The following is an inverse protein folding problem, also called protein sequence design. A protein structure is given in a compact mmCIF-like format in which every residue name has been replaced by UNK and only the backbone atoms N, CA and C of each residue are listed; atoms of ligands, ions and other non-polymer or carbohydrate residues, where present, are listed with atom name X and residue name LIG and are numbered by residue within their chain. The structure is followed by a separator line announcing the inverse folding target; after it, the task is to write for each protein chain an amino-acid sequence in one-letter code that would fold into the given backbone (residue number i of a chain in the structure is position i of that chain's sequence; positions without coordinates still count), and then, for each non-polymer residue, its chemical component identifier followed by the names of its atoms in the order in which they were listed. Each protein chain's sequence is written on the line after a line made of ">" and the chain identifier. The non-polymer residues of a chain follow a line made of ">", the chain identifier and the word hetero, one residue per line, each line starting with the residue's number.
data_IF_365823324216
#
_entry.id   IF_365823324216
#
_cell.length_a   1.000
_cell.length_b   1.000
_cell.length_c   1.000
_cell.angle_alpha   90.00
_cell.angle_beta   90.00
_cell.angle_gamma   90.00
#
_symmetry.space_group_name_H-M   'P 1'
#
loop_
_entity.id
_entity.type
_entity.pdbx_description
1 polymer ?
#
# COMPACT_ATOMS: atom_id res chain seq x y z
N UNK A 1 23.79 -30.93 -11.53
CA UNK A 1 22.46 -31.34 -11.52
C UNK A 1 21.45 -29.97 -10.68
N UNK A 2 21.14 -29.26 -12.17
CA UNK A 2 20.30 -28.26 -11.37
C UNK A 2 18.71 -29.30 -10.63
N UNK A 3 18.57 -29.04 -9.62
CA UNK A 3 17.44 -29.69 -8.82
C UNK A 3 16.18 -28.67 -9.05
N UNK A 4 15.84 -28.49 -9.84
CA UNK A 4 14.35 -27.69 -10.06
C UNK A 4 13.17 -28.65 -9.17
N UNK A 5 12.90 -27.55 -8.71
CA UNK A 5 11.86 -28.19 -7.56
C UNK A 5 10.27 -27.70 -8.71
N UNK A 6 9.48 -28.43 -7.71
CA UNK A 6 7.80 -28.55 -8.73
C UNK A 6 7.01 -28.44 -7.41
N UNK A 7 6.29 -27.29 -7.52
CA UNK A 7 5.05 -27.21 -6.59
C UNK A 7 3.71 -27.59 -7.49
N UNK A 8 2.81 -27.92 -6.70
CA UNK A 8 1.15 -27.50 -6.87
C UNK A 8 0.27 -26.39 -6.39
N UNK A 9 1.14 -26.39 -5.35
CA UNK A 9 0.07 -25.79 -4.26
C UNK A 9 1.42 -24.43 -3.52
N UNK A 10 0.56 -22.83 -3.90
CA UNK A 10 1.32 -22.08 -3.18
C UNK A 10 0.29 -21.07 -2.18
N UNK A 11 0.59 -20.74 -1.41
CA UNK A 11 0.51 -19.68 -0.75
C UNK A 11 1.55 -18.78 -0.22
N UNK A 12 0.53 -17.43 -0.08
CA UNK A 12 1.29 -15.97 -0.73
C UNK A 12 0.58 -15.59 0.72
N UNK A 13 1.49 -15.40 1.57
CA UNK A 13 0.61 -14.63 3.67
C UNK A 13 1.15 -13.55 3.49
N UNK A 14 0.59 -12.68 4.07
CA UNK A 14 0.41 -11.11 4.07
C UNK A 14 -0.53 -10.40 5.03
N UNK A 15 0.25 -10.44 6.20
CA UNK A 15 0.08 -10.80 7.87
C UNK A 15 -1.58 -11.50 8.18
N UNK A 16 -2.32 -11.17 8.21
CA UNK A 16 -3.81 -11.54 8.09
C UNK A 16 -4.41 -12.18 7.01
N UNK A 17 -3.65 -12.10 6.11
CA UNK A 17 -4.58 -12.38 4.54
C UNK A 17 -3.68 -13.65 3.99
N UNK A 18 -4.44 -14.66 3.65
CA UNK A 18 -3.47 -15.38 3.12
C UNK A 18 -4.46 -16.01 1.45
N UNK A 19 -3.65 -16.02 0.15
CA UNK A 19 -3.93 -16.19 -0.78
C UNK A 19 -3.54 -17.54 -1.13
N UNK A 20 -4.33 -18.69 -1.46
CA UNK A 20 -3.80 -20.04 -1.65
C UNK A 20 -4.22 -19.83 -2.93
N UNK A 21 -3.26 -20.67 -4.04
CA UNK A 21 -3.15 -20.48 -5.27
C UNK A 21 -2.62 -22.64 -5.21
N UNK A 22 -4.08 -23.07 -6.31
CA UNK A 22 -3.79 -24.33 -6.80
C UNK A 22 -4.01 -24.66 -8.03
N UNK A 23 -2.65 -25.06 -8.64
CA UNK A 23 -2.31 -25.26 -9.97
C UNK A 23 -2.52 -26.79 -10.69
N UNK A 24 -3.18 -26.54 -11.67
CA UNK A 24 -3.53 -27.86 -12.53
C UNK A 24 -2.87 -28.76 -12.58
N UNK A 25 -2.00 -28.30 -13.20
CA UNK A 25 -0.37 -28.57 -13.42
C UNK A 25 0.61 -28.38 -12.34
N UNK A 26 1.70 -29.23 -12.14
CA UNK A 26 3.21 -28.85 -11.38
C UNK A 26 3.45 -27.91 -12.17
N UNK A 27 4.09 -27.05 -11.55
CA UNK A 27 4.99 -25.43 -11.93
C UNK A 27 6.60 -25.47 -11.20
N UNK A 28 7.44 -25.48 -12.60
CA UNK A 28 9.11 -25.40 -12.17
C UNK A 28 9.25 -24.45 -11.22
N UNK A 29 10.11 -24.30 -10.16
CA UNK A 29 10.32 -23.30 -9.72
C UNK A 29 11.51 -23.47 -9.31
N UNK A 30 12.83 -22.41 -8.51
CA UNK A 30 13.98 -22.65 -8.19
C UNK A 30 14.79 -22.06 -8.69
N UNK A 31 14.74 -21.47 -10.03
CA UNK A 31 15.83 -21.43 -11.09
C UNK A 31 16.73 -20.43 -10.72
N UNK A 32 17.87 -21.00 -10.27
CA UNK A 32 19.09 -20.14 -10.22
C UNK A 32 20.28 -19.76 -11.22
N UNK A 33 19.52 -18.47 -12.06
CA UNK A 33 20.31 -18.32 -12.82
C UNK A 33 21.69 -17.14 -12.52
N UNK A 34 22.39 -17.10 -13.16
CA UNK A 34 23.78 -15.48 -13.15
C UNK A 34 22.33 -14.37 -13.37
N UNK A 35 22.59 -13.05 -12.54
CA UNK A 35 21.53 -12.20 -12.97
C UNK A 35 22.29 -11.34 -14.55
N UNK A 36 21.40 -12.01 -15.17
CA UNK A 36 21.89 -11.45 -17.22
C UNK A 36 21.48 -9.91 -17.16
N UNK A 37 22.22 -9.17 -16.77
CA UNK A 37 21.72 -7.85 -17.23
C UNK A 37 20.27 -7.50 -18.50
N UNK A 38 19.44 -6.92 -18.20
CA UNK A 38 18.08 -6.56 -18.81
C UNK A 38 18.99 -5.43 -20.38
N UNK A 39 18.56 -7.37 -21.00
CA UNK A 39 19.20 -6.54 -22.16
C UNK A 39 18.06 -5.01 -22.73
N UNK A 40 18.86 -4.47 -22.99
CA UNK A 40 18.07 -2.78 -23.45
C UNK A 40 17.06 -3.41 -24.43
N UNK A 41 15.82 -2.80 -24.01
CA UNK A 41 14.47 -3.26 -25.03
C UNK A 41 14.97 -2.48 -26.19
N UNK A 42 14.90 -3.18 -27.86
CA UNK A 42 14.51 -2.23 -28.48
C UNK A 42 14.04 -1.55 -28.57
N UNK A 43 13.84 -0.25 -29.22
CA UNK A 43 13.31 0.89 -29.14
C UNK A 43 12.20 0.86 -30.36
N UNK A 44 11.29 -0.12 -30.30
CA UNK A 44 10.45 -0.17 -30.63
C UNK A 44 8.85 -0.76 -30.24
N UNK A 45 8.31 0.76 -30.38
CA UNK A 45 6.89 0.85 -29.51
C UNK A 45 5.92 0.41 -30.65
N UNK A 46 5.88 -1.46 -30.28
CA UNK A 46 4.67 -1.80 -30.73
C UNK A 46 3.10 -1.39 -29.39
N UNK A 47 2.27 -0.57 -29.59
CA UNK A 47 0.99 -0.34 -28.84
C UNK A 47 0.66 -1.30 -27.96
N UNK A 48 1.14 -1.27 -26.57
CA UNK A 48 1.20 -1.82 -25.61
C UNK A 48 -0.27 -3.02 -25.29
N UNK A 49 -1.03 -3.75 -25.58
CA UNK A 49 -2.49 -4.36 -25.58
C UNK A 49 -3.22 -3.72 -24.47
N UNK A 50 -3.86 -3.72 -24.64
CA UNK A 50 -4.74 -3.06 -23.37
C UNK A 50 -5.11 -4.18 -22.39
N UNK A 51 -5.08 -5.64 -22.63
CA UNK A 51 -4.86 -6.73 -22.36
C UNK A 51 -3.31 -6.70 -21.17
N UNK A 52 -2.52 -6.46 -22.12
CA UNK A 52 -1.11 -6.56 -21.09
C UNK A 52 -0.88 -5.28 -20.03
N UNK A 53 -1.61 -4.34 -20.36
CA UNK A 53 -1.49 -3.10 -19.28
C UNK A 53 -2.28 -3.54 -18.03
N UNK A 54 -3.78 -3.97 -18.45
CA UNK A 54 -4.57 -4.72 -17.66
C UNK A 54 -3.92 -5.40 -16.32
N UNK A 55 -3.09 -6.77 -16.90
CA UNK A 55 -2.31 -7.27 -16.18
C UNK A 55 -1.38 -6.73 -15.54
N UNK A 56 -0.46 -6.44 -16.40
CA UNK A 56 0.41 -5.05 -15.30
C UNK A 56 -0.05 -4.97 -14.36
N UNK A 57 -1.09 -3.97 -14.40
CA UNK A 57 -1.95 -3.23 -13.57
C UNK A 57 -2.69 -3.72 -12.38
N UNK A 58 -3.05 -4.68 -12.45
CA UNK A 58 -3.81 -6.23 -11.42
C UNK A 58 -2.74 -6.61 -10.55
N UNK A 59 -1.56 -6.73 -11.33
CA UNK A 59 -0.39 -7.25 -10.48
C UNK A 59 0.34 -6.29 -9.49
N UNK A 60 0.45 -5.11 -10.12
CA UNK A 60 0.81 -3.68 -8.94
C UNK A 60 -0.68 -3.63 -7.58
N UNK A 61 -1.59 -3.39 -8.38
CA UNK A 61 -2.73 -3.75 -7.16
C UNK A 61 -2.61 -4.53 -6.21
N UNK A 62 -2.47 -6.00 -6.17
CA UNK A 62 -2.13 -6.95 -5.57
C UNK A 62 -0.77 -6.73 -4.83
N UNK A 63 0.52 -6.63 -5.21
CA UNK A 63 1.81 -6.15 -5.10
C UNK A 63 1.68 -4.92 -4.26
N UNK A 64 0.76 -4.09 -4.38
CA UNK A 64 0.50 -2.93 -2.94
C UNK A 64 -0.42 -3.98 -1.90
N UNK A 65 -1.16 -4.20 -2.49
CA UNK A 65 -1.94 -4.86 -1.03
C UNK A 65 -1.60 -5.70 -0.34
N UNK A 66 -0.79 -6.64 -0.70
CA UNK A 66 0.37 -7.55 -0.03
C UNK A 66 1.19 -6.69 0.94
N UNK A 67 1.90 -5.46 0.10
CA UNK A 67 3.11 -4.65 0.81
C UNK A 67 2.66 -4.09 1.81
N UNK A 68 1.07 -3.68 1.72
CA UNK A 68 0.62 -2.51 2.99
C UNK A 68 0.26 -4.02 4.25
N UNK A 69 -0.68 -4.63 3.87
CA UNK A 69 -0.77 -6.02 4.60
C UNK A 69 0.06 -7.01 5.65
N UNK A 70 1.68 -6.60 4.97
CA UNK A 70 2.49 -7.23 5.48
C UNK A 70 3.26 -6.10 6.39
N UNK A 71 2.95 -4.73 6.12
CA UNK A 71 3.92 -3.69 7.15
C UNK A 71 2.97 -2.89 7.84
N UNK A 72 1.70 -2.63 7.56
CA UNK A 72 1.09 -1.78 8.38
C UNK A 72 0.04 -2.90 9.09
N UNK A 73 0.31 -3.81 9.91
CA UNK A 73 -1.08 -4.49 10.32
C UNK A 73 -1.28 -4.50 12.13
N UNK A 74 -2.07 -5.16 12.52
CA UNK A 74 -2.21 -4.32 14.05
C UNK A 74 -1.37 -5.19 14.76
N UNK A 75 -0.61 -6.03 14.38
CA UNK A 75 0.10 -6.47 15.03
C UNK A 75 1.74 -6.27 15.32
N UNK A 76 1.87 -5.01 14.29
CA UNK A 76 2.91 -4.09 14.27
C UNK A 76 2.71 -3.01 15.21
N UNK A 77 1.65 -3.28 15.93
CA UNK A 77 1.47 -2.03 17.07
C UNK A 77 2.69 -2.09 17.92
N UNK A 78 3.80 -1.88 18.52
CA UNK A 78 4.90 -1.68 19.14
C UNK A 78 4.66 -1.36 19.93
N UNK A 79 3.54 -1.20 21.57
CA UNK A 79 3.84 -0.41 22.81
C UNK A 79 2.77 0.12 22.76
N UNK A 80 1.72 1.03 22.55
CA UNK A 80 0.92 1.98 22.63
C UNK A 80 -0.14 2.06 22.12
N UNK A 81 -0.25 0.77 21.52
CA UNK A 81 -1.87 0.61 20.79
C UNK A 81 -2.40 1.71 19.94
N UNK A 82 -1.45 2.86 19.39
CA UNK A 82 -1.66 3.64 18.01
C UNK A 82 -1.73 2.82 16.65
N UNK A 83 -3.12 3.06 16.02
CA UNK A 83 -3.59 2.69 15.11
C UNK A 83 -2.60 4.00 13.30
N UNK A 84 -2.03 2.83 12.68
CA UNK A 84 -1.62 3.49 11.38
C UNK A 84 -2.43 5.45 11.10
N UNK A 85 -1.53 5.81 10.45
CA UNK A 85 -2.17 7.26 9.51
C UNK A 85 -2.38 6.67 8.67
N UNK A 86 -3.33 7.14 7.61
CA UNK A 86 -4.00 7.59 6.27
C UNK A 86 -3.86 9.04 6.15
N UNK A 87 -3.09 9.30 5.44
CA UNK A 87 -2.91 11.13 4.82
C UNK A 87 -2.95 11.00 3.40
N UNK A 88 -4.15 11.96 3.53
CA UNK A 88 -4.67 12.60 2.15
C UNK A 88 -3.77 13.82 2.14
N UNK A 89 -2.88 14.29 0.82
CA UNK A 89 -2.32 15.45 0.91
C UNK A 89 -2.92 16.35 -0.26
N UNK A 90 -3.52 16.86 -0.67
CA UNK A 90 -3.70 17.93 -1.59
C UNK A 90 -3.15 19.28 -1.81
N UNK A 91 -2.92 19.49 -3.48
CA UNK A 91 -2.37 20.64 -3.51
C UNK A 91 -3.91 21.62 -3.82
N UNK A 92 -3.67 23.08 -3.51
CA UNK A 92 -4.35 24.22 -3.60
C UNK A 92 -3.92 24.52 -4.78
N UNK A 93 -5.02 25.37 -5.37
CA UNK A 93 -4.82 26.05 -6.95
C UNK A 93 -3.62 27.13 -6.76
N UNK A 94 -2.82 27.27 -7.69
CA UNK A 94 -2.16 28.33 -7.60
C UNK A 94 -0.34 27.78 -6.68
N UNK A 95 -0.46 27.05 -5.61
CA UNK A 95 0.63 26.75 -4.84
C UNK A 95 1.88 26.06 -5.84
N UNK A 96 1.98 25.37 -7.12
CA UNK A 96 2.60 25.22 -7.98
C UNK A 96 2.38 25.42 -9.47
N UNK A 97 2.98 25.90 -10.57
CA UNK A 97 3.19 26.19 -11.47
C UNK A 97 2.16 25.16 -12.22
N UNK A 98 2.27 23.99 -12.17
CA UNK A 98 1.50 22.57 -12.47
C UNK A 98 1.14 21.32 -11.64
N UNK A 99 -0.25 21.89 -11.30
CA UNK A 99 -0.38 20.75 -10.19
C UNK A 99 -0.83 19.55 -10.35
N UNK A 100 -0.75 18.64 -12.07
CA UNK A 100 -1.20 18.31 -12.78
C UNK A 100 0.45 17.29 -13.02
N UNK A 101 1.66 17.86 -12.62
CA UNK A 101 2.86 17.28 -13.24
C UNK A 101 3.00 16.43 -12.04
N UNK A 102 3.24 14.64 -12.09
CA UNK A 102 3.22 13.68 -11.16
C UNK A 102 4.77 13.55 -10.42
N UNK A 103 6.00 13.97 -11.78
CA UNK A 103 6.44 14.20 -11.29
C UNK A 103 6.99 15.34 -10.49
N UNK A 104 6.99 16.63 -10.13
CA UNK A 104 6.82 17.53 -9.54
C UNK A 104 6.79 17.70 -7.95
N UNK A 105 5.04 16.91 -8.25
CA UNK A 105 4.32 16.49 -6.81
C UNK A 105 5.18 15.55 -6.38
N UNK A 106 6.02 14.32 -7.11
CA UNK A 106 6.96 13.27 -6.33
C UNK A 106 7.87 14.32 -5.67
N UNK A 107 8.20 15.46 -5.67
CA UNK A 107 9.59 15.92 -5.10
C UNK A 107 9.26 16.65 -3.78
N UNK A 108 8.03 17.41 -4.23
CA UNK A 108 7.49 17.87 -2.66
C UNK A 108 6.80 16.42 -1.81
N UNK A 109 6.20 15.69 -2.56
CA UNK A 109 6.11 14.64 -1.35
C UNK A 109 7.11 14.14 -1.07
N UNK A 110 8.50 13.71 -1.51
CA UNK A 110 9.56 13.56 -0.50
C UNK A 110 9.56 14.70 0.37
N UNK A 111 9.74 16.02 -0.03
CA UNK A 111 9.95 16.99 1.23
C UNK A 111 9.88 16.79 2.06
N UNK A 112 8.12 16.45 2.00
CA UNK A 112 7.05 15.88 3.36
C UNK A 112 7.37 14.99 4.15
N UNK A 113 7.71 13.79 3.39
CA UNK A 113 8.05 12.68 3.99
C UNK A 113 9.70 12.34 4.92
N UNK A 114 10.43 13.43 4.04
CA UNK A 114 11.57 14.01 4.47
C UNK A 114 11.40 14.43 5.91
N UNK A 115 11.33 15.50 5.98
CA UNK A 115 10.59 15.81 7.45
C UNK A 115 9.95 15.51 8.53
N UNK A 116 9.26 13.99 8.36
CA UNK A 116 8.30 13.07 8.87
C UNK A 116 9.72 12.32 9.52
N UNK A 117 10.25 11.74 8.32
CA UNK A 117 11.37 10.74 8.50
C UNK A 117 12.49 11.88 9.88
N UNK A 118 12.75 12.81 9.89
CA UNK A 118 13.44 13.69 11.05
C UNK A 118 12.84 13.34 12.05
N UNK A 119 11.21 13.87 12.26
CA UNK A 119 10.69 13.70 13.72
C UNK A 119 10.48 12.45 14.19
N UNK A 120 10.32 11.43 13.30
CA UNK A 120 10.13 10.02 13.57
C UNK A 120 11.46 9.35 14.14
N UNK A 121 12.89 9.90 13.45
CA UNK A 121 14.10 9.69 13.87
C UNK A 121 14.17 10.19 15.28
N UNK A 122 14.69 11.57 15.52
CA UNK A 122 14.43 12.03 16.96
C UNK A 122 13.52 11.66 17.61
N UNK A 123 12.66 10.49 17.53
CA UNK A 123 12.14 10.38 18.47
C UNK A 123 12.26 8.80 18.69
N UNK A 124 13.65 8.16 17.92
CA UNK A 124 13.58 6.68 18.26
C UNK A 124 12.64 6.13 17.49
N UNK A 125 11.55 6.20 16.57
CA UNK A 125 10.91 5.57 15.73
C UNK A 125 11.70 5.59 14.33
N UNK A 126 11.07 4.28 13.70
CA UNK A 126 11.20 4.25 12.25
C UNK A 126 10.28 4.32 11.85
N UNK A 127 10.03 5.69 10.00
CA UNK A 127 9.44 6.10 9.37
C UNK A 127 8.92 5.24 8.34
N UNK A 128 7.73 4.35 8.01
CA UNK A 128 7.58 3.99 7.00
C UNK A 128 6.76 4.25 6.63
N UNK A 129 5.96 3.87 4.87
CA UNK A 129 4.91 4.67 4.34
C UNK A 129 4.72 4.19 3.18
N UNK A 130 3.70 3.68 2.59
CA UNK A 130 3.56 3.43 0.57
C UNK A 130 2.40 4.74 0.40
N UNK A 131 2.35 5.38 -0.63
CA UNK A 131 1.70 6.63 -1.31
C UNK A 131 1.00 5.86 -2.64
N UNK A 132 0.00 6.07 -3.20
CA UNK A 132 -0.49 6.01 -4.23
C UNK A 132 -0.77 7.46 -4.64
N UNK A 133 -1.11 7.89 -6.16
CA UNK A 133 -1.30 9.28 -6.65
C UNK A 133 -3.16 9.04 -6.85
N UNK A 134 -3.94 9.66 -6.76
CA UNK A 134 -5.25 10.34 -6.90
C UNK A 134 -5.17 11.00 -7.47
N UNK A 135 -5.74 11.04 -9.05
CA UNK A 135 -6.25 12.77 -9.56
C UNK A 135 -7.74 13.25 -9.05
N UNK A 136 -8.05 14.31 -8.57
CA UNK A 136 -9.13 14.86 -8.23
C UNK A 136 -9.61 15.51 -9.43
N UNK A 137 -10.39 14.92 -10.19
CA UNK A 137 -11.33 15.17 -11.55
C UNK A 137 -12.56 15.74 -11.80
N UNK A 138 -13.04 15.74 -10.31
CA UNK A 138 -14.49 16.38 -9.88
C UNK A 138 -15.02 17.62 -10.44
N UNK A 139 -13.65 18.60 -10.03
CA UNK A 139 -14.03 19.92 -10.44
C UNK A 139 -12.75 20.39 -11.62
N UNK A 140 -13.23 19.11 -12.45
CA UNK A 140 -12.06 19.34 -14.09
C UNK A 140 -10.56 20.20 -13.79
N UNK A 141 -10.06 19.79 -12.92
CA UNK A 141 -8.30 20.83 -12.55
C UNK A 141 -7.21 19.38 -12.22
N UNK A 142 -7.41 18.13 -12.34
CA UNK A 142 -6.81 17.19 -12.73
C UNK A 142 -5.78 17.04 -11.39
N UNK A 143 -5.64 17.87 -10.00
CA UNK A 143 -4.72 18.06 -9.12
C UNK A 143 -4.29 16.70 -8.26
N UNK A 144 -2.96 16.61 -8.17
CA UNK A 144 -2.78 15.20 -8.13
C UNK A 144 -2.75 14.90 -6.32
N UNK A 145 -3.35 14.19 -5.88
CA UNK A 145 -3.69 13.74 -4.33
C UNK A 145 -2.71 12.70 -4.17
N UNK A 146 -2.12 12.69 -2.76
CA UNK A 146 -1.59 11.70 -2.08
C UNK A 146 -1.97 10.95 -1.33
N UNK A 147 -2.42 9.89 -1.75
CA UNK A 147 -3.29 9.43 -0.48
C UNK A 147 -2.03 7.72 0.17
N UNK A 148 -1.97 8.00 1.40
CA UNK A 148 -0.81 7.48 1.98
C UNK A 148 -1.10 6.42 3.17
N UNK A 149 -0.92 5.54 3.18
CA UNK A 149 -0.61 5.03 4.69
C UNK A 149 0.97 4.87 5.39
N UNK A 150 0.97 5.51 6.59
CA UNK A 150 1.83 5.56 7.60
C UNK A 150 1.95 5.54 8.90
N UNK A 151 3.22 5.09 9.31
CA UNK A 151 3.77 4.81 10.50
C UNK A 151 4.32 6.15 11.43
N UNK A 152 3.73 6.65 11.50
CA UNK A 152 3.91 8.28 12.21
C UNK A 152 3.28 7.91 13.97
N UNK A 153 3.64 8.55 14.56
CA UNK A 153 2.87 9.21 15.99
C UNK A 153 1.53 9.91 15.55
N UNK A 154 0.24 9.42 16.51
CA UNK A 154 -0.50 10.67 16.11
C UNK A 154 0.21 12.04 16.68
N UNK A 155 -0.14 12.83 15.94
CA UNK A 155 0.30 14.58 15.79
C UNK A 155 1.18 15.13 14.52
N UNK A 156 1.18 16.31 14.48
CA UNK A 156 0.00 17.47 14.72
C UNK A 156 -1.34 17.99 14.35
N UNK A 157 -1.67 18.51 15.23
CA UNK A 157 -3.17 19.44 15.75
C UNK A 157 -2.42 20.82 15.12
N UNK A 158 -3.41 21.80 14.26
CA UNK A 158 -2.76 23.09 13.47
C UNK A 158 -2.25 23.68 15.04
N UNK A 159 -1.81 25.23 15.07
CA UNK A 159 -1.13 25.67 15.95
C UNK A 159 -2.13 26.49 16.83
N UNK A 160 -3.83 26.83 16.77
CA UNK A 160 -4.58 27.09 17.03
C UNK A 160 -5.29 26.09 18.07
N UNK A 161 -5.54 24.62 17.20
CA UNK A 161 -5.63 23.49 18.06
C UNK A 161 -4.43 22.71 19.57
N UNK A 162 -2.97 23.39 19.02
CA UNK A 162 -2.06 22.72 20.20
C UNK A 162 -2.24 23.78 21.03
N UNK A 163 -2.65 25.29 20.94
CA UNK A 163 -2.72 26.33 21.81
C UNK A 163 -3.65 25.86 22.50
N UNK A 164 -4.77 25.58 22.18
CA UNK A 164 -6.00 24.87 23.02
C UNK A 164 -6.01 24.01 24.13
N UNK A 165 -5.11 22.91 23.03
CA UNK A 165 -4.57 21.66 24.19
C UNK A 165 -3.77 21.82 25.65
N UNK A 166 -3.03 23.18 25.09
CA UNK A 166 -1.63 23.72 25.95
C UNK A 166 -2.50 24.80 27.03
N UNK A 167 -3.74 25.24 27.15
CA UNK A 167 -4.81 25.42 27.86
C UNK A 167 -5.72 24.49 28.65
N UNK A 168 -5.86 23.85 28.00
CA UNK A 168 -6.97 22.52 28.86
C UNK A 168 -5.69 21.94 29.39
N UNK A 169 -4.23 21.69 29.64
CA UNK A 169 -3.49 20.75 30.20
C UNK A 169 -3.46 19.26 29.05
N UNK A 170 -3.66 18.97 28.16
CA UNK A 170 -4.01 18.12 27.34
C UNK A 170 -2.70 18.05 26.17
N UNK A 171 -1.47 18.72 26.00
CA UNK A 171 -0.92 18.64 25.38
C UNK A 171 0.21 17.71 25.66
N UNK A 172 0.38 16.55 24.81
CA UNK A 172 1.50 15.75 24.89
C UNK A 172 2.61 16.11 25.28
N UNK A 173 3.41 15.58 26.07
CA UNK A 173 4.75 16.11 26.86
C UNK A 173 6.23 16.75 25.66
N UNK A 174 5.67 15.41 24.59
CA UNK A 174 6.89 15.91 23.23
C UNK A 174 5.72 16.35 22.23
N UNK A 175 5.00 17.09 22.52
CA UNK A 175 4.21 18.03 21.27
C UNK A 175 4.95 19.13 20.49
N UNK A 176 5.46 19.21 19.66
CA UNK A 176 6.60 20.52 19.23
C UNK A 176 5.62 21.26 17.66
N UNK A 177 5.36 22.28 18.03
CA UNK A 177 4.09 23.54 17.82
C UNK A 177 4.95 23.45 15.73
N UNK A 178 6.42 23.63 15.99
CA UNK A 178 7.34 23.88 14.43
C UNK A 178 6.55 22.98 13.57
N UNK A 179 5.78 21.52 13.80
CA UNK A 179 6.06 20.26 13.33
C UNK A 179 4.44 20.06 12.70
N UNK A 180 3.62 20.70 12.09
CA UNK A 180 2.34 20.37 12.18
C UNK A 180 2.53 20.21 10.70
N UNK A 181 1.12 19.02 10.25
CA UNK A 181 1.61 18.35 8.66
C UNK A 181 1.45 19.20 7.66
N UNK A 182 0.60 20.15 8.05
CA UNK A 182 0.02 21.55 6.96
C UNK A 182 0.84 22.24 6.68
N UNK A 183 2.39 22.86 7.61
CA UNK A 183 3.26 23.67 7.41
C UNK A 183 4.03 22.56 6.80
N UNK A 184 4.36 21.10 7.72
CA UNK A 184 5.29 20.74 6.60
C UNK A 184 4.95 20.14 5.34
N UNK A 185 3.72 19.90 4.73
CA UNK A 185 3.06 19.91 3.49
C UNK A 185 3.56 21.40 2.66
N UNK A 186 2.51 22.49 3.08
CA UNK A 186 2.99 24.17 2.84
C UNK A 186 2.15 24.39 1.55
N UNK A 187 1.68 22.93 0.56
CA UNK A 187 0.99 23.02 -0.77
C UNK A 187 -0.35 22.82 -1.18
N UNK A 188 -0.94 23.00 0.04
CA UNK A 188 -2.92 23.14 0.33
C UNK A 188 -2.91 21.81 1.63
N UNK A 189 -3.99 21.20 1.79
CA UNK A 189 -4.40 20.95 2.54
C UNK A 189 -4.11 19.39 3.13
N UNK A 190 -4.10 19.20 4.20
CA UNK A 190 -4.10 17.69 4.58
C UNK A 190 -4.81 17.07 5.60
N UNK A 191 -5.41 15.78 5.35
CA UNK A 191 -6.53 14.94 6.31
C UNK A 191 -5.78 13.82 6.79
N UNK A 192 -6.10 13.45 7.51
CA UNK A 192 -5.14 12.48 8.84
C UNK A 192 -6.49 11.88 9.23
N UNK A 193 -6.20 10.40 9.03
CA UNK A 193 -7.59 9.10 9.52
C UNK A 193 -6.36 8.20 10.04
N UNK A 194 -6.86 7.98 11.99
CA UNK A 194 -6.51 7.11 12.08
C UNK A 194 -6.75 5.71 11.22
N UNK A 195 -6.03 4.68 10.59
CA UNK A 195 -6.37 3.69 9.75
C UNK A 195 -6.20 2.27 10.53
N UNK A 196 -6.75 0.97 11.06
CA UNK A 196 -6.52 -0.19 11.69
C UNK A 196 -7.35 -1.53 11.07
N UNK A 197 -6.75 -2.68 11.35
CA UNK A 197 -7.36 -3.76 10.63
C UNK A 197 -8.55 -3.81 11.47
N UNK A 198 -9.79 -4.12 11.50
CA UNK A 198 -10.96 -4.66 11.82
C UNK A 198 -11.81 -5.93 11.37
N UNK A 199 -12.47 -6.49 12.27
CA UNK A 199 -13.71 -7.69 11.62
C UNK A 199 -14.49 -7.04 11.70
N UNK A 200 -14.75 -5.71 12.17
CA UNK A 200 -15.73 -4.35 11.65
C UNK A 200 -15.80 -3.68 10.95
N UNK A 201 -16.59 -2.92 9.93
CA UNK A 201 -16.62 -2.01 9.03
C UNK A 201 -16.55 -0.65 9.78
N UNK A 202 -15.92 0.37 9.91
CA UNK A 202 -16.01 1.94 10.11
C UNK A 202 -14.85 2.73 9.61
N UNK A 203 -16.02 4.31 9.14
CA UNK A 203 -15.26 4.96 8.33
C UNK A 203 -16.10 6.37 8.66
N UNK A 204 -14.93 6.94 9.64
CA UNK A 204 -15.64 8.57 10.16
C UNK A 204 -14.54 9.58 9.47
N UNK A 205 -14.74 10.93 9.97
CA UNK A 205 -13.82 11.98 9.68
C UNK A 205 -12.55 11.50 10.38
N UNK A 206 -12.33 10.74 11.55
CA UNK A 206 -11.42 10.27 12.11
C UNK A 206 -10.55 8.98 11.98
N UNK A 207 -11.63 7.96 12.07
CA UNK A 207 -11.31 6.50 11.82
C UNK A 207 -11.65 6.07 10.97
N UNK A 208 -10.86 5.22 10.72
CA UNK A 208 -11.00 4.13 9.76
C UNK A 208 -10.69 2.36 10.38
N UNK A 209 -11.68 1.38 10.39
CA UNK A 209 -11.50 0.58 10.80
C UNK A 209 -12.10 -0.70 9.60
N UNK A 210 -11.16 -1.47 8.97
CA UNK A 210 -11.52 -2.12 7.72
C UNK A 210 -10.90 -3.65 7.97
N UNK A 211 -11.55 -4.28 7.22
CA UNK A 211 -10.88 -6.11 7.07
C UNK A 211 -9.54 -6.23 6.62
N UNK A 212 -9.51 -5.16 5.67
CA UNK A 212 -8.13 -5.47 4.85
C UNK A 212 -8.00 -3.71 4.69
N UNK A 213 -6.63 -3.55 4.99
CA UNK A 213 -6.09 -2.38 5.23
C UNK A 213 -5.45 -1.76 3.77
N UNK A 214 -5.11 -3.28 3.36
CA UNK A 214 -4.30 -2.90 1.70
C UNK A 214 -5.55 -2.92 0.47
N UNK A 215 -6.25 -3.54 0.51
CA UNK A 215 -7.66 -2.78 -0.35
C UNK A 215 -8.01 -1.64 0.16
N UNK A 216 -8.78 -1.55 1.06
CA UNK A 216 -8.99 0.25 1.17
C UNK A 216 -8.05 1.03 0.55
N UNK A 217 -6.34 1.27 0.56
CA UNK A 217 -4.99 1.94 0.29
C UNK A 217 -5.72 1.52 -1.33
N UNK A 218 -5.84 0.71 -1.94
CA UNK A 218 -5.44 -0.18 -3.20
C UNK A 218 -6.20 0.82 -4.17
N UNK A 219 -8.21 1.51 -3.11
CA UNK A 219 -9.20 1.99 -4.03
C UNK A 219 -8.61 2.73 -4.60
N UNK A 220 -7.88 3.34 -3.66
CA UNK A 220 -6.98 4.80 -4.49
C UNK A 220 -6.32 4.99 -5.64
N UNK A 221 -5.76 4.17 -5.57
CA UNK A 221 -4.83 3.30 -7.16
C UNK A 221 -5.46 2.95 -8.01
N UNK A 222 -6.70 2.41 -7.94
CA UNK A 222 -7.64 1.83 -8.61
C UNK A 222 -8.03 2.71 -10.15
N UNK A 223 -8.74 3.78 -9.33
CA UNK A 223 -9.77 4.75 -9.73
C UNK A 223 -8.57 5.59 -10.86
N UNK A 224 -7.44 5.77 -10.95
CA UNK A 224 -6.77 6.37 -11.57
C UNK A 224 -5.62 5.18 -12.35
N UNK A 225 -5.44 4.27 -12.21
CA UNK A 225 -4.70 3.17 -12.96
C UNK A 225 -4.91 2.99 -14.22
N UNK A 226 -5.53 3.18 -14.87
CA UNK A 226 -5.63 3.76 -16.69
C UNK A 226 -5.22 5.00 -16.90
N UNK A 227 -4.64 6.08 -15.75
CA UNK A 227 -4.51 7.38 -16.46
C UNK A 227 -3.40 7.70 -17.50
N UNK A 228 -3.31 8.35 -18.51
CA UNK A 228 -2.08 8.90 -19.20
C UNK A 228 -0.89 9.28 -18.64
N UNK A 229 -1.49 10.59 -17.59
CA UNK A 229 -0.45 11.09 -16.89
C UNK A 229 0.24 9.92 -16.16
N UNK A 230 -0.17 8.96 -15.59
CA UNK A 230 1.03 7.66 -14.74
C UNK A 230 1.14 6.94 -15.95
N UNK A 231 1.61 6.92 -17.25
CA UNK A 231 2.34 5.93 -17.84
C UNK A 231 3.21 6.19 -17.53
N UNK A 232 4.48 5.24 -17.54
CA UNK A 232 5.90 4.99 -17.52
C UNK A 232 6.49 5.76 -16.24
N UNK A 233 5.51 6.07 -15.19
CA UNK A 233 5.60 6.51 -13.81
C UNK A 233 5.52 5.13 -12.47
N UNK A 234 5.92 5.29 -11.68
CA UNK A 234 5.44 4.17 -10.31
C UNK A 234 4.24 4.55 -9.91
N UNK A 235 3.00 3.82 -10.18
CA UNK A 235 1.72 3.60 -9.46
C UNK A 235 1.46 4.19 -7.75
N UNK A 236 2.48 3.47 -7.63
CA UNK A 236 2.70 3.53 -6.07
C UNK A 236 4.25 3.43 -5.35
N UNK A 237 4.74 4.17 -4.52
CA UNK A 237 6.12 4.69 -4.00
C UNK A 237 6.04 3.98 -2.54
N UNK A 238 6.47 3.31 -1.66
CA UNK A 238 7.10 2.45 -0.93
C UNK A 238 7.99 2.99 -0.39
N UNK A 239 8.15 3.54 0.71
CA UNK A 239 9.20 3.64 1.65
C UNK A 239 10.64 2.70 1.53
N UNK A 240 12.13 2.58 1.95
CA UNK A 240 12.47 1.65 1.61
C UNK A 240 12.59 0.42 3.29
N UNK A 241 12.93 -0.45 3.02
CA UNK A 241 13.00 -1.18 4.66
C UNK A 241 11.69 -2.39 4.65
N UNK A 242 10.72 -2.04 3.87
CA UNK A 242 9.32 -2.84 3.82
C UNK A 242 9.55 -4.18 3.68
N UNK A 243 9.00 -5.00 4.78
CA UNK A 243 8.52 -6.42 4.81
C UNK A 243 8.15 -7.10 3.50
N UNK A 244 8.95 -7.65 2.84
CA UNK A 244 8.07 -9.12 1.85
C UNK A 244 6.93 -9.88 2.08
N UNK A 245 6.12 -10.18 1.18
CA UNK A 245 4.97 -11.42 1.29
C UNK A 245 5.80 -12.67 1.94
N UNK A 246 5.35 -13.30 2.61
CA UNK A 246 5.33 -14.85 2.92
C UNK A 246 5.31 -15.61 1.75
N UNK A 247 6.27 -16.81 0.52
CA UNK A 247 5.61 -17.54 0.03
C UNK A 247 6.21 -18.62 0.03
N UNK A 248 5.28 -19.49 0.71
CA UNK A 248 5.38 -21.05 0.56
C UNK A 248 4.59 -22.16 -0.07
N UNK A 249 4.91 -23.11 -0.28
CA UNK A 249 4.80 -24.13 -1.26
C UNK A 249 3.95 -25.54 -0.93
N UNK A 250 3.14 -25.91 -1.37
CA UNK A 250 2.74 -27.32 -1.50
C UNK A 250 2.11 -27.74 0.09
N UNK A 251 2.88 -28.43 1.28
CA UNK A 251 2.71 -28.74 2.48
C UNK A 251 2.42 -27.52 3.74
N UNK A 252 3.65 -26.95 3.19
CA UNK A 252 3.45 -25.17 3.93
C UNK A 252 2.55 -24.52 3.79
N UNK A 253 1.71 -24.78 2.55
CA UNK A 253 0.40 -24.19 1.53
C UNK A 253 -0.22 -24.31 2.27
N UNK A 254 -0.42 -25.38 2.73
CA UNK A 254 -1.51 -26.37 3.06
C UNK A 254 -1.68 -26.21 4.52
N UNK A 255 -0.45 -25.86 5.24
CA UNK A 255 -0.67 -25.67 6.80
C UNK A 255 -1.09 -24.05 6.88
N UNK A 256 -0.24 -23.53 6.23
CA UNK A 256 -0.77 -22.03 5.67
C UNK A 256 -2.30 -21.53 6.36
N UNK A 257 -3.12 -22.45 5.82
CA UNK A 257 -4.94 -21.95 5.66
C UNK A 257 -5.37 -23.59 6.68
N UNK A 258 -4.35 -23.86 7.65
CA UNK A 258 -5.22 -25.21 8.31
C UNK A 258 -5.69 -24.29 9.18
N UNK A 259 -7.21 -25.02 10.14
CA UNK A 259 -8.08 -24.46 10.42
C UNK A 259 -8.86 -23.11 9.84
N UNK A 260 -8.58 -22.58 9.04
CA UNK A 260 -9.45 -21.52 8.13
C UNK A 260 -10.38 -22.42 7.24
N UNK A 261 -11.87 -21.96 7.65
CA UNK A 261 -13.22 -22.82 6.93
C UNK A 261 -13.76 -20.98 5.89
N UNK A 262 -14.89 -21.62 5.52
CA UNK A 262 -15.73 -20.82 4.36
C UNK A 262 -16.06 -19.40 5.40
N UNK A 263 -16.19 -19.15 6.27
CA UNK A 263 -16.39 -17.94 6.86
C UNK A 263 -15.37 -16.68 6.77
N UNK A 264 -13.63 -17.94 6.98
CA UNK A 264 -12.45 -16.82 6.64
C UNK A 264 -12.48 -16.33 5.28
N UNK A 265 -13.00 -16.87 4.25
CA UNK A 265 -12.88 -16.65 2.68
C UNK A 265 -13.04 -15.38 2.40
N UNK A 266 -12.45 -14.54 1.57
CA UNK A 266 -12.90 -13.42 1.21
C UNK A 266 -13.22 -13.63 -0.03
N UNK A 267 -12.89 -14.25 -0.86
CA UNK A 267 -13.46 -14.46 -2.12
C UNK A 267 -12.20 -15.98 -2.67
N UNK A 268 -12.72 -16.09 -4.32
CA UNK A 268 -12.07 -17.51 -4.52
C UNK A 268 -12.72 -17.59 -6.08
N UNK A 269 -11.68 -18.04 -7.31
CA UNK A 269 -12.36 -18.39 -8.80
C UNK A 269 -10.99 -18.85 -9.11
N UNK A 270 -10.91 -18.78 -10.79
CA UNK A 270 -10.06 -19.31 -10.90
C UNK A 270 -9.73 -18.15 -12.27
N UNK A 271 -8.36 -18.41 -13.03
CA UNK A 271 -7.66 -17.78 -13.97
C UNK A 271 -6.83 -18.79 -15.00
N UNK A 272 -6.34 -18.39 -15.99
CA UNK A 272 -4.87 -19.22 -16.88
C UNK A 272 -4.07 -18.57 -16.91
N UNK A 273 -2.77 -19.30 -16.15
CA UNK A 273 -1.81 -18.24 -15.79
C UNK A 273 -1.33 -18.73 -17.78
N UNK A 274 -0.99 -17.46 -18.34
CA UNK A 274 -1.30 -17.66 -19.52
C UNK A 274 0.84 -17.81 -20.15
N UNK A 275 1.52 -18.06 -18.93
CA UNK A 275 3.01 -18.35 -18.66
C UNK A 275 3.43 -19.81 -18.74
N UNK A 276 2.44 -20.44 -18.55
CA UNK A 276 2.69 -22.07 -18.32
C UNK A 276 1.20 -22.58 -18.97
N UNK A 277 0.27 -21.75 -19.39
CA UNK A 277 -0.87 -22.27 -20.27
C UNK A 277 -1.28 -23.16 -19.08
N UNK A 278 -1.78 -23.17 -17.89
CA UNK A 278 -2.14 -23.40 -16.99
C UNK A 278 -3.06 -22.83 -15.82
N UNK A 279 -3.78 -23.75 -15.68
CA UNK A 279 -5.36 -23.35 -15.03
C UNK A 279 -5.19 -23.18 -13.58
N UNK A 280 -5.52 -22.42 -13.01
CA UNK A 280 -5.20 -21.96 -11.46
C UNK A 280 -6.48 -21.39 -10.84
N UNK A 281 -6.36 -22.21 -9.60
CA UNK A 281 -7.48 -21.91 -8.75
C UNK A 281 -7.07 -21.60 -7.58
N UNK A 282 -8.02 -20.13 -6.99
CA UNK A 282 -7.10 -19.40 -5.73
C UNK A 282 -8.64 -19.16 -5.36
N UNK A 283 -8.29 -18.87 -3.86
CA UNK A 283 -9.14 -18.61 -2.70
C UNK A 283 -8.33 -17.46 -1.39
N UNK A 284 -8.68 -16.50 -1.48
CA UNK A 284 -8.34 -15.33 -0.66
C UNK A 284 -8.95 -15.80 0.74
N UNK A 285 -8.22 -15.95 1.78
CA UNK A 285 -8.43 -15.97 3.21
C UNK A 285 -8.34 -14.96 4.02
N UNK A 286 -9.06 -14.26 5.11
CA UNK A 286 -8.18 -13.29 6.16
C UNK A 286 -8.65 -13.85 7.47
N UNK A 287 -7.48 -14.00 7.77
CA UNK A 287 -7.99 -14.74 9.55
C UNK A 287 -8.77 -13.53 10.54
N UNK A 288 -9.33 -12.56 10.24
CA UNK A 288 -9.81 -11.75 10.99
C UNK A 288 -11.56 -11.71 10.99
N UNK A 289 -11.34 -12.21 9.60
CA UNK A 289 -13.12 -12.33 9.11
C UNK A 289 -13.47 -13.69 9.88
N UNK A 290 -14.64 -13.61 10.68
CA UNK A 290 -14.98 -14.38 11.46
C UNK A 290 -16.77 -14.32 10.97
N UNK A 291 -17.42 -15.18 11.60
CA UNK A 291 -19.02 -15.12 11.70
C UNK A 291 -19.42 -13.90 12.64
#
# INVERSE_FOLDING_TARGET
>A
MSKHKFYRKKAIISGNQIELHEHENPVVYGFTGKRGGRTAGVSGSSPRSGEYRKRVTNKAKYDLIRLVNVNFTSAGMGRTGDSYKFITLTFREGSISNVTDVKQAYIEFKKYARKLREVCRKQGREFKYITVVEFQDKNKRGAVHFHAIMDIPVIPVTREVAEEWKREGKLPHDYNVKTNHYDMWGHGSVTVKAIKESNHKKETSKVIETLDVGEYVARYMVKDFGDPRLQGNKVYSPSQGLKKPQVVYDTEAEQAVEGLGKENMVRGGSYTNTHHNNTVKYVKFNKLKTK
#
